data_IF_880259216574
#
_entry.id   IF_880259216574
#
_cell.length_a   1.000
_cell.length_b   1.000
_cell.length_c   1.000
_cell.angle_alpha   90.00
_cell.angle_beta   90.00
_cell.angle_gamma   90.00
#
_symmetry.space_group_name_H-M   'P 1'
#
loop_
_entity.id
_entity.type
_entity.pdbx_description
1 polymer ?
#
# COMPACT_ATOMS: atom_id res chain seq x y z
N UNK A 1 16.18 -42.60 -69.89
CA UNK A 1 16.07 -42.67 -68.54
C UNK A 1 16.15 -41.06 -68.13
N UNK A 2 14.91 -41.31 -66.95
CA UNK A 2 14.51 -39.86 -66.53
C UNK A 2 14.34 -39.71 -65.44
N UNK A 3 15.29 -38.86 -65.02
CA UNK A 3 14.99 -38.56 -63.71
C UNK A 3 14.30 -37.34 -62.96
N UNK A 4 13.89 -38.38 -61.79
CA UNK A 4 12.91 -37.28 -61.13
C UNK A 4 13.65 -36.70 -60.30
N UNK A 5 13.20 -35.41 -60.03
CA UNK A 5 13.42 -34.65 -58.96
C UNK A 5 12.49 -34.29 -57.98
N UNK A 6 13.02 -34.67 -56.53
CA UNK A 6 11.86 -34.60 -55.46
C UNK A 6 12.67 -33.34 -55.51
N UNK A 7 11.35 -32.40 -54.84
CA UNK A 7 11.20 -31.10 -54.38
C UNK A 7 11.07 -31.45 -52.72
N UNK A 8 11.90 -31.14 -52.01
CA UNK A 8 11.35 -31.46 -50.50
C UNK A 8 11.00 -30.14 -49.90
N UNK A 9 9.67 -29.87 -49.58
CA UNK A 9 8.78 -28.56 -48.94
C UNK A 9 8.98 -28.53 -47.46
N UNK A 10 10.11 -27.68 -47.50
CA UNK A 10 10.65 -27.70 -45.61
C UNK A 10 8.64 -26.80 -44.94
N UNK A 11 8.24 -27.33 -44.75
CA UNK A 11 7.47 -26.07 -43.68
C UNK A 11 7.73 -25.98 -42.45
N UNK A 12 8.05 -24.15 -42.52
CA UNK A 12 8.78 -23.88 -41.71
C UNK A 12 7.39 -23.58 -40.32
N UNK A 13 7.19 -24.42 -39.34
CA UNK A 13 6.71 -24.01 -38.24
C UNK A 13 6.80 -22.77 -37.39
N UNK A 14 6.18 -21.66 -37.60
CA UNK A 14 6.33 -20.40 -36.98
C UNK A 14 5.77 -20.31 -35.76
N UNK A 15 6.83 -20.83 -34.51
CA UNK A 15 6.26 -20.89 -33.08
C UNK A 15 6.39 -19.42 -32.82
N UNK A 16 4.75 -18.99 -32.82
CA UNK A 16 4.21 -18.08 -32.24
C UNK A 16 4.42 -17.74 -30.93
N UNK A 17 5.61 -17.16 -30.45
CA UNK A 17 5.86 -16.83 -29.33
C UNK A 17 4.71 -16.01 -28.30
N UNK A 18 3.76 -16.42 -27.81
CA UNK A 18 2.85 -15.53 -27.10
C UNK A 18 3.26 -14.73 -25.98
N UNK A 19 3.51 -13.75 -26.26
CA UNK A 19 4.18 -12.88 -25.23
C UNK A 19 2.78 -12.60 -24.71
N UNK A 20 2.89 -13.39 -23.47
CA UNK A 20 1.79 -12.39 -22.52
C UNK A 20 2.39 -11.10 -22.25
N UNK A 21 2.09 -10.00 -22.48
CA UNK A 21 2.25 -8.70 -22.41
C UNK A 21 1.63 -8.49 -20.74
N UNK A 22 2.37 -8.70 -20.22
CA UNK A 22 2.42 -8.82 -18.24
C UNK A 22 1.34 -7.11 -18.60
N UNK A 23 0.49 -7.13 -17.74
CA UNK A 23 -0.46 -5.67 -17.61
C UNK A 23 0.05 -5.19 -17.11
N UNK A 24 0.57 -3.47 -17.87
CA UNK A 24 1.26 -2.88 -17.49
C UNK A 24 0.75 -1.65 -16.16
N UNK A 25 -0.33 -2.20 -15.54
CA UNK A 25 -0.67 -1.56 -14.16
C UNK A 25 -0.45 -1.70 -13.01
N UNK A 26 -0.95 -1.35 -12.03
CA UNK A 26 -0.51 -1.28 -10.68
C UNK A 26 -1.82 -1.66 -10.36
N UNK A 27 -2.01 -3.51 -9.83
CA UNK A 27 -2.54 -3.87 -9.18
C UNK A 27 -2.99 -3.86 -7.52
N UNK A 28 -3.76 -3.23 -6.96
CA UNK A 28 -3.66 -3.48 -5.86
C UNK A 28 -5.35 -3.90 -5.19
N UNK A 29 -4.96 -4.26 -3.82
CA UNK A 29 -5.97 -5.51 -3.39
C UNK A 29 -6.91 -4.28 -2.08
N UNK A 30 -8.02 -3.34 -1.95
CA UNK A 30 -7.92 -3.50 -0.47
C UNK A 30 -8.42 -4.20 0.53
N UNK A 31 -7.78 -4.32 1.62
CA UNK A 31 -7.63 -5.38 2.89
C UNK A 31 -8.29 -4.80 4.14
N UNK A 32 -8.96 -3.68 4.01
CA UNK A 32 -9.58 -2.89 5.48
C UNK A 32 -8.71 -2.17 6.03
N UNK A 33 -10.09 -0.81 6.21
CA UNK A 33 -9.61 0.26 6.87
C UNK A 33 -8.80 1.39 6.08
N UNK A 34 -7.56 1.23 6.27
CA UNK A 34 -6.39 1.66 4.90
C UNK A 34 -5.35 0.45 4.65
N UNK A 35 -5.80 -0.51 4.74
CA UNK A 35 -5.09 -1.67 4.27
C UNK A 35 -4.99 -1.99 2.88
N UNK A 36 -3.70 -2.29 2.14
CA UNK A 36 -4.02 -2.44 1.22
C UNK A 36 -2.44 -3.49 0.43
N UNK A 37 -2.89 -4.02 -0.58
CA UNK A 37 -2.04 -5.07 -0.43
C UNK A 37 -1.41 -4.65 -2.19
N UNK A 38 -0.26 -4.56 -2.81
CA UNK A 38 0.22 -4.06 -3.94
C UNK A 38 0.78 -4.95 -4.43
N UNK A 39 0.58 -5.58 -5.87
CA UNK A 39 0.88 -6.45 -6.36
C UNK A 39 2.43 -5.96 -7.64
N UNK A 40 3.30 -6.47 -7.50
CA UNK A 40 4.67 -5.41 -8.21
C UNK A 40 4.63 -7.13 -10.02
N UNK A 41 4.36 -8.08 -9.63
CA UNK A 41 4.42 -8.93 -10.74
C UNK A 41 5.41 -10.26 -10.13
N UNK A 42 6.15 -9.72 -9.18
CA UNK A 42 7.28 -10.45 -8.75
C UNK A 42 7.23 -10.80 -7.37
N UNK A 43 6.79 -9.72 -6.40
CA UNK A 43 6.70 -9.36 -5.00
C UNK A 43 5.44 -8.63 -4.64
N UNK A 44 4.55 -8.89 -3.40
CA UNK A 44 3.90 -8.64 -2.86
C UNK A 44 4.11 -6.99 -1.78
N UNK A 45 3.48 -6.08 -1.48
CA UNK A 45 3.92 -5.20 -0.39
C UNK A 45 2.87 -4.91 0.30
N UNK A 46 2.56 -4.72 1.36
CA UNK A 46 1.76 -4.72 2.32
C UNK A 46 1.76 -3.36 3.18
N UNK A 47 0.51 -2.72 2.85
CA UNK A 47 0.73 -1.30 3.72
C UNK A 47 -0.92 -1.28 5.02
N UNK A 48 -0.50 -1.15 6.00
CA UNK A 48 -1.60 -1.10 7.40
C UNK A 48 -2.55 -2.28 6.83
N UNK A 49 -1.73 -3.41 6.86
CA UNK A 49 -3.11 -4.50 5.95
C UNK A 49 -3.04 -5.79 7.66
N UNK A 50 -1.77 -5.64 8.56
CA UNK A 50 -2.12 -6.79 9.29
C UNK A 50 -2.18 -5.49 10.65
N UNK A 51 -3.54 -6.21 10.96
CA UNK A 51 -4.05 -5.08 12.20
C UNK A 51 -5.44 -5.89 12.48
N UNK A 52 -5.74 -5.45 13.91
CA UNK A 52 -7.23 -5.84 14.75
C UNK A 52 -8.35 -5.35 13.97
N UNK A 53 -9.50 -5.76 13.82
CA UNK A 53 -10.58 -4.93 13.38
C UNK A 53 -10.54 -3.89 15.11
N UNK A 54 -10.57 -2.67 15.25
CA UNK A 54 -10.91 -2.06 16.07
C UNK A 54 -12.12 -0.71 15.85
N UNK A 55 -12.66 -0.69 16.69
CA UNK A 55 -13.78 0.31 16.73
C UNK A 55 -15.00 -0.08 15.86
N UNK A 56 -14.71 1.07 14.63
CA UNK A 56 -15.57 0.89 13.60
C UNK A 56 -15.20 0.28 12.32
N UNK A 57 -14.19 -0.24 12.23
CA UNK A 57 -13.17 -0.49 11.27
C UNK A 57 -12.88 -1.62 11.03
N UNK A 58 -12.90 -2.35 10.07
CA UNK A 58 -12.56 -3.63 9.53
C UNK A 58 -11.50 -3.94 9.07
N UNK A 59 -11.15 -5.10 9.29
CA UNK A 59 -9.53 -6.12 8.53
C UNK A 59 -10.07 -7.02 7.80
N UNK A 60 -9.66 -7.87 7.36
CA UNK A 60 -10.10 -9.07 6.50
C UNK A 60 -10.77 -10.11 7.42
N UNK A 61 -11.80 -10.78 7.15
CA UNK A 61 -12.27 -11.78 7.74
C UNK A 61 -11.87 -12.93 7.42
N UNK A 62 -12.17 -14.14 8.44
CA UNK A 62 -11.32 -15.41 8.37
C UNK A 62 -12.09 -15.94 6.96
N UNK A 63 -11.46 -16.71 6.56
CA UNK A 63 -9.79 -17.27 6.34
C UNK A 63 -8.82 -16.30 6.15
N UNK A 64 -8.93 -15.28 5.33
CA UNK A 64 -8.36 -14.02 4.08
C UNK A 64 -6.84 -13.78 5.60
N UNK A 65 -7.80 -13.42 6.52
CA UNK A 65 -6.29 -12.62 7.42
C UNK A 65 -5.63 -13.81 8.05
N UNK A 66 -6.24 -14.75 8.26
CA UNK A 66 -5.14 -16.28 8.62
C UNK A 66 -4.07 -16.01 7.63
N UNK A 67 -4.79 -16.42 6.47
CA UNK A 67 -4.01 -16.74 5.03
C UNK A 67 -2.85 -15.84 4.99
N UNK A 68 -3.34 -14.29 5.24
CA UNK A 68 -2.28 -13.23 4.96
C UNK A 68 -1.06 -12.90 6.43
N UNK A 69 -1.92 -13.58 7.91
CA UNK A 69 -0.62 -13.49 9.04
C UNK A 69 0.27 -14.93 8.69
N UNK A 70 -0.30 -16.23 8.09
CA UNK A 70 0.65 -17.24 7.91
C UNK A 70 1.19 -17.05 6.39
N UNK A 71 0.79 -16.30 6.07
CA UNK A 71 2.11 -15.70 4.64
C UNK A 71 1.54 -16.96 3.69
N UNK A 72 0.11 -17.59 3.56
CA UNK A 72 -0.80 -18.61 2.64
C UNK A 72 -1.15 -17.83 0.92
N UNK A 73 -1.22 -18.54 0.48
CA UNK A 73 -2.38 -17.95 -0.72
C UNK A 73 -3.35 -17.10 -0.81
N UNK A 74 -3.27 -16.04 -1.14
CA UNK A 74 -2.61 -15.66 -2.50
C UNK A 74 -1.45 -14.36 -1.90
N UNK A 75 -1.16 -14.33 -0.33
CA UNK A 75 -0.13 -13.75 0.06
C UNK A 75 1.18 -14.48 0.29
N UNK A 76 1.79 -14.97 -0.15
CA UNK A 76 2.73 -15.82 0.00
C UNK A 76 3.88 -15.15 -1.05
N UNK A 77 3.67 -14.07 -1.55
CA UNK A 77 4.46 -13.34 -1.99
C UNK A 77 4.93 -11.61 -1.35
N UNK A 78 4.21 -11.61 -0.27
CA UNK A 78 4.19 -10.27 0.12
C UNK A 78 6.16 -10.51 1.32
N UNK A 79 6.80 -9.32 0.37
CA UNK A 79 8.32 -9.45 0.93
C UNK A 79 8.24 -8.07 1.38
N UNK A 80 7.27 -7.07 1.34
CA UNK A 80 7.77 -5.72 2.27
C UNK A 80 6.34 -5.54 2.93
N UNK A 81 6.26 -5.53 3.68
CA UNK A 81 5.04 -4.79 4.99
C UNK A 81 5.22 -3.41 5.58
N UNK A 82 4.72 -2.65 5.18
CA UNK A 82 4.74 -0.95 6.19
C UNK A 82 3.31 -0.66 7.01
N UNK A 83 3.65 -0.29 7.65
CA UNK A 83 3.11 0.59 8.82
C UNK A 83 3.23 1.56 8.94
N UNK A 84 1.94 2.50 9.02
CA UNK A 84 1.97 4.04 8.93
C UNK A 84 1.89 4.44 10.12
N UNK A 85 1.57 4.02 11.30
CA UNK A 85 1.72 4.25 12.34
C UNK A 85 1.50 2.84 13.37
N UNK A 86 1.37 2.66 14.96
CA UNK A 86 0.99 1.59 15.51
C UNK A 86 -0.20 1.58 15.91
N UNK A 87 -1.37 2.49 15.80
CA UNK A 87 -2.61 2.38 16.27
C UNK A 87 -3.13 0.73 16.08
N UNK A 88 -4.44 0.81 16.56
CA UNK A 88 -4.45 -0.89 16.56
C UNK A 88 -5.68 -1.17 15.04
N UNK A 89 -5.81 -0.18 14.20
CA UNK A 89 -6.39 -0.27 12.96
C UNK A 89 -5.76 -0.45 12.11
N UNK A 90 -4.03 -0.09 12.12
CA UNK A 90 -3.42 -0.09 10.92
C UNK A 90 -2.66 -1.06 11.40
N UNK A 91 -1.81 -1.25 12.69
CA UNK A 91 -0.67 -2.61 13.05
C UNK A 91 -1.25 -3.05 14.05
N UNK A 92 -0.75 -4.44 13.96
CA UNK A 92 -0.33 -5.41 15.19
C UNK A 92 0.96 -6.44 15.13
N UNK A 93 1.65 -6.13 16.56
CA UNK A 93 2.46 -6.37 16.51
C UNK A 93 2.80 -7.75 16.05
N UNK A 94 1.91 -8.62 17.08
CA UNK A 94 1.59 -10.30 17.13
C UNK A 94 1.22 -10.78 15.28
N UNK A 95 0.32 -10.00 15.02
CA UNK A 95 0.34 -10.52 13.24
C UNK A 95 1.21 -10.28 12.56
N UNK A 96 1.98 -9.12 12.74
CA UNK A 96 3.01 -8.87 11.30
C UNK A 96 4.33 -9.83 11.69
N UNK A 97 4.44 -10.03 13.40
CA UNK A 97 5.56 -11.03 13.69
C UNK A 97 5.40 -12.40 13.67
N UNK A 98 3.86 -13.07 13.36
CA UNK A 98 3.67 -14.38 13.02
C UNK A 98 4.01 -14.34 11.77
N UNK A 99 3.44 -13.00 10.64
CA UNK A 99 3.64 -13.36 9.16
C UNK A 99 5.32 -13.03 9.11
N UNK A 100 6.19 -12.67 9.72
CA UNK A 100 7.64 -12.41 9.60
C UNK A 100 8.28 -13.82 9.79
N UNK A 101 7.55 -14.47 10.78
CA UNK A 101 7.89 -15.65 11.17
C UNK A 101 7.72 -16.71 10.11
N UNK A 102 6.48 -16.57 9.51
CA UNK A 102 6.32 -17.51 8.09
C UNK A 102 7.05 -17.01 7.30
N UNK A 103 7.18 -16.20 6.83
CA UNK A 103 7.90 -15.55 5.80
C UNK A 103 9.44 -15.24 5.94
N UNK A 104 10.18 -15.79 5.78
CA UNK A 104 11.65 -15.37 6.17
C UNK A 104 12.27 -14.26 5.10
N UNK A 105 11.31 -14.05 3.90
CA UNK A 105 11.93 -13.15 3.16
C UNK A 105 11.41 -11.76 3.10
N UNK A 106 10.26 -11.67 4.38
CA UNK A 106 9.39 -10.24 4.60
C UNK A 106 10.12 -9.64 5.71
N UNK A 107 10.20 -8.06 5.34
CA UNK A 107 10.51 -7.16 6.12
C UNK A 107 9.78 -6.38 6.54
N UNK A 108 9.51 -5.69 7.86
CA UNK A 108 8.71 -4.72 8.13
C UNK A 108 9.46 -3.67 8.40
N UNK A 109 8.70 -2.52 7.68
CA UNK A 109 8.75 -0.98 8.21
C UNK A 109 8.26 -0.30 8.79
N UNK A 110 8.36 0.62 9.69
CA UNK A 110 7.58 1.37 10.38
C UNK A 110 8.02 2.54 11.61
N UNK A 111 7.25 2.72 12.27
CA UNK A 111 7.86 3.89 13.14
C UNK A 111 8.64 3.26 14.36
N UNK A 112 9.47 4.02 15.09
CA UNK A 112 9.81 3.69 16.32
C UNK A 112 8.97 2.83 17.36
N UNK A 113 7.63 3.63 17.27
CA UNK A 113 6.19 3.54 18.31
C UNK A 113 6.15 2.13 17.99
N UNK A 114 6.05 1.72 16.55
CA UNK A 114 5.39 0.33 16.08
C UNK A 114 6.44 -0.76 16.24
N UNK A 115 7.85 -0.63 16.26
CA UNK A 115 9.12 -1.14 16.80
C UNK A 115 8.93 -1.61 18.25
N UNK A 116 9.20 -0.70 18.85
CA UNK A 116 8.95 -0.65 20.60
C UNK A 116 7.47 -1.45 20.88
N UNK A 117 6.44 -1.68 19.91
CA UNK A 117 5.71 -2.53 20.78
C UNK A 117 5.53 -4.44 20.11
N UNK A 118 6.87 -4.70 19.02
CA UNK A 118 7.22 -5.87 18.31
C UNK A 118 8.42 -6.27 20.00
N UNK A 119 8.92 -5.38 20.24
CA UNK A 119 9.62 -5.54 21.91
C UNK A 119 9.01 -6.34 22.65
N UNK A 120 7.54 -5.77 22.55
CA UNK A 120 6.88 -5.83 24.07
C UNK A 120 5.77 -6.94 24.16
N UNK A 121 5.52 -6.97 22.80
CA UNK A 121 3.92 -7.95 22.91
C UNK A 121 4.44 -9.18 22.01
N UNK A 122 5.64 -9.63 21.45
CA UNK A 122 5.77 -10.47 19.99
C UNK A 122 6.85 -11.37 20.57
N UNK A 123 6.63 -12.77 21.20
CA UNK A 123 7.48 -13.60 21.80
C UNK A 123 8.65 -13.90 21.07
N UNK A 124 8.34 -14.23 19.61
CA UNK A 124 9.02 -14.28 18.86
C UNK A 124 10.16 -13.43 18.26
N UNK A 125 10.03 -11.86 18.75
CA UNK A 125 11.01 -10.95 18.43
C UNK A 125 12.42 -11.08 18.12
N UNK A 126 12.97 -11.41 18.92
CA UNK A 126 14.35 -12.24 18.70
C UNK A 126 14.55 -12.65 17.53
N UNK A 127 14.28 -13.60 17.16
CA UNK A 127 13.82 -14.59 15.82
C UNK A 127 13.69 -13.52 14.53
N UNK A 128 13.24 -12.21 14.23
CA UNK A 128 12.91 -11.50 13.23
C UNK A 128 13.25 -10.13 13.25
N UNK A 129 13.93 -9.58 14.51
CA UNK A 129 14.74 -8.51 15.06
C UNK A 129 15.44 -7.86 13.88
N UNK A 130 16.05 -8.38 12.85
CA UNK A 130 16.51 -8.04 11.78
C UNK A 130 16.32 -7.76 10.65
N UNK A 131 14.65 -8.23 10.84
CA UNK A 131 13.65 -7.84 9.84
C UNK A 131 12.77 -6.94 9.98
N UNK A 132 12.76 -6.01 11.29
CA UNK A 132 12.11 -5.34 11.78
C UNK A 132 12.67 -4.21 12.16
N UNK A 133 12.60 -2.84 11.21
CA UNK A 133 13.38 -2.00 10.48
C UNK A 133 12.46 -0.46 11.12
N UNK A 134 12.76 0.20 12.03
CA UNK A 134 12.25 1.51 12.65
C UNK A 134 12.79 2.21 11.49
N UNK A 135 12.13 3.57 10.37
CA UNK A 135 12.43 4.32 9.59
C UNK A 135 12.15 5.91 10.10
N UNK A 136 12.61 6.32 10.70
CA UNK A 136 11.89 7.99 11.26
C UNK A 136 12.50 8.53 10.36
N UNK A 137 12.30 9.39 9.42
CA UNK A 137 13.51 10.70 8.77
C UNK A 137 12.83 11.75 10.33
N UNK A 138 13.80 13.22 10.23
CA UNK A 138 13.62 14.51 10.47
C UNK A 138 12.04 14.54 9.71
N UNK A 139 11.36 15.64 10.34
CA UNK A 139 10.34 16.87 9.95
C UNK A 139 11.11 17.26 8.43
N UNK A 140 10.05 17.43 7.39
CA UNK A 140 10.89 17.38 6.32
C UNK A 140 11.52 17.00 5.60
N UNK A 141 12.79 15.90 5.82
CA UNK A 141 13.24 15.27 5.41
C UNK A 141 12.37 13.81 4.93
N UNK A 142 13.16 12.93 3.88
CA UNK A 142 12.77 11.44 3.63
C UNK A 142 13.82 10.53 3.26
N UNK A 143 13.65 9.83 3.78
CA UNK A 143 14.54 8.53 3.74
C UNK A 143 14.29 7.48 2.81
N UNK A 144 15.19 7.34 1.30
CA UNK A 144 14.88 6.58 0.77
C UNK A 144 15.72 5.28 0.82
N UNK A 145 14.64 3.93 0.14
CA UNK A 145 14.67 2.97 0.58
C UNK A 145 14.57 1.97 -0.66
N UNK A 146 15.56 1.05 -0.88
CA UNK A 146 15.64 -0.10 -2.09
C UNK A 146 15.00 -1.53 -1.95
N UNK A 147 13.80 -1.67 -2.26
CA UNK A 147 13.70 -3.14 -1.71
C UNK A 147 13.62 -4.33 -3.11
N UNK A 148 14.40 -4.47 -3.84
CA UNK A 148 14.23 -5.44 -5.02
C UNK A 148 13.94 -4.14 -6.55
N UNK A 149 12.94 -4.69 -6.30
CA UNK A 149 12.74 -3.24 -7.87
C UNK A 149 11.80 -2.06 -7.14
N UNK A 150 11.33 -2.31 -6.05
CA UNK A 150 10.62 -1.22 -5.16
C UNK A 150 11.49 -0.06 -4.75
N UNK A 151 11.06 0.94 -5.03
CA UNK A 151 11.56 2.10 -3.83
C UNK A 151 10.66 3.04 -3.60
N UNK A 152 11.24 3.33 -1.63
CA UNK A 152 10.44 3.42 -1.38
C UNK A 152 10.61 4.91 -0.30
N UNK A 153 10.27 5.55 -0.78
CA UNK A 153 10.72 7.11 0.24
C UNK A 153 9.71 7.22 1.57
N UNK A 154 10.40 7.20 2.27
CA UNK A 154 9.71 7.11 3.79
C UNK A 154 9.35 9.02 4.17
N UNK A 155 8.33 9.25 4.51
CA UNK A 155 8.11 11.04 4.78
C UNK A 155 7.75 11.04 6.37
N UNK A 156 7.77 11.94 7.21
CA UNK A 156 7.56 11.84 8.53
C UNK A 156 6.30 12.88 8.45
N UNK A 157 5.17 12.31 8.60
CA UNK A 157 3.89 13.63 8.54
C UNK A 157 3.48 13.12 10.36
N UNK A 158 2.80 14.56 10.61
CA UNK A 158 1.91 14.64 11.60
C UNK A 158 0.55 13.67 11.59
N UNK A 159 0.29 13.47 12.54
CA UNK A 159 -0.87 12.35 12.53
C UNK A 159 -1.82 13.26 13.04
N UNK A 160 -3.15 13.27 12.35
CA UNK A 160 -4.32 13.94 12.20
C UNK A 160 -4.68 14.41 13.71
N UNK A 161 -5.61 15.46 13.67
CA UNK A 161 -6.59 15.94 15.80
C UNK A 161 -5.27 15.81 16.61
N UNK A 162 -6.11 15.84 17.79
CA UNK A 162 -4.90 16.03 18.96
C UNK A 162 -3.84 14.96 19.37
N UNK A 163 -3.85 13.96 18.38
CA UNK A 163 -2.47 12.63 18.14
C UNK A 163 -1.25 13.21 18.11
N UNK A 164 -0.77 14.35 17.69
CA UNK A 164 0.03 14.79 17.47
C UNK A 164 1.87 13.95 17.98
N UNK A 165 1.54 13.68 18.85
CA UNK A 165 2.80 12.69 20.06
C UNK A 165 2.48 11.07 18.56
N UNK A 166 1.36 10.82 18.14
CA UNK A 166 1.93 9.70 17.23
C UNK A 166 2.93 10.13 16.30
N UNK A 167 3.77 8.50 16.43
CA UNK A 167 4.06 8.48 15.20
C UNK A 167 3.44 8.28 14.28
N UNK A 168 3.71 8.87 12.80
CA UNK A 168 2.89 8.57 11.70
C UNK A 168 3.60 8.89 10.13
N UNK A 169 3.89 8.27 9.52
CA UNK A 169 4.76 7.79 8.27
C UNK A 169 3.61 7.78 6.99
N UNK A 170 4.20 8.74 6.04
CA UNK A 170 3.86 8.48 4.55
C UNK A 170 4.76 7.51 3.77
N UNK A 171 4.40 6.97 3.01
CA UNK A 171 5.02 6.24 2.16
C UNK A 171 4.49 6.82 0.55
N UNK A 172 6.17 7.10 -0.10
CA UNK A 172 5.58 6.88 -1.56
C UNK A 172 6.56 6.00 -2.57
N UNK A 173 5.70 5.15 -3.12
CA UNK A 173 6.83 4.33 -3.56
C UNK A 173 6.44 4.63 -5.03
N UNK A 174 7.93 3.72 -5.67
CA UNK A 174 8.02 3.31 -7.12
C UNK A 174 7.70 2.09 -7.28
N UNK A 175 6.71 1.34 -8.13
CA UNK A 175 6.50 0.17 -8.24
C UNK A 175 6.07 0.29 -9.78
N UNK A 176 7.26 -0.61 -10.42
CA UNK A 176 6.73 -0.78 -12.69
C UNK A 176 6.34 0.83 -12.76
N UNK A 177 7.31 1.85 -12.47
CA UNK A 177 7.26 3.18 -13.02
C UNK A 177 6.33 4.41 -12.74
N UNK A 178 5.23 3.16 -11.96
CA UNK A 178 4.52 3.86 -11.36
C UNK A 178 4.49 4.70 -9.58
N UNK A 179 3.85 5.65 -9.62
CA UNK A 179 4.09 6.20 -8.23
C UNK A 179 2.91 6.47 -7.51
N UNK A 180 3.00 5.90 -6.23
CA UNK A 180 2.18 5.20 -5.01
C UNK A 180 1.96 6.14 -3.54
N UNK A 181 1.23 6.87 -3.19
CA UNK A 181 1.39 7.90 -1.86
C UNK A 181 0.52 6.95 -1.35
N UNK A 182 0.81 6.91 -0.16
CA UNK A 182 -0.25 6.38 1.04
C UNK A 182 0.35 7.21 2.09
N UNK A 183 -0.63 8.13 2.98
CA UNK A 183 -0.28 8.92 3.80
C UNK A 183 -0.33 8.60 5.38
N UNK A 184 -1.37 7.45 5.73
CA UNK A 184 -1.47 6.94 6.78
C UNK A 184 -2.73 8.05 7.25
N UNK A 185 -2.98 8.30 8.65
CA UNK A 185 -3.72 9.36 9.20
C UNK A 185 -3.02 10.30 9.48
N UNK A 186 -2.17 10.88 8.37
CA UNK A 186 -1.74 12.43 8.54
C UNK A 186 -2.66 13.52 8.78
N UNK A 187 -2.35 14.66 8.95
CA UNK A 187 -2.91 15.70 9.18
C UNK A 187 -2.85 16.36 7.80
N UNK A 188 -4.41 16.85 7.55
CA UNK A 188 -4.21 17.88 6.59
C UNK A 188 -3.83 19.39 6.83
N UNK A 189 -2.60 19.90 6.10
CA UNK A 189 -1.59 21.00 6.41
C UNK A 189 -1.02 20.83 5.59
N UNK A 190 -0.41 22.11 5.33
CA UNK A 190 0.37 22.31 4.15
C UNK A 190 1.58 22.29 5.25
N UNK A 191 2.04 22.34 6.44
CA UNK A 191 2.99 22.06 6.86
C UNK A 191 4.05 20.77 6.49
N UNK A 192 2.60 19.48 6.25
CA UNK A 192 2.73 17.91 6.53
C UNK A 192 3.07 17.81 4.66
N UNK A 193 2.66 18.56 3.44
CA UNK A 193 2.95 18.11 2.41
C UNK A 193 4.37 19.23 1.44
N UNK A 194 4.14 20.35 1.94
CA UNK A 194 4.53 21.55 1.16
C UNK A 194 5.93 21.19 1.32
N UNK A 195 6.72 20.71 2.63
CA UNK A 195 8.39 20.42 2.61
C UNK A 195 8.95 19.16 1.32
N UNK A 196 8.13 18.06 1.24
CA UNK A 196 8.00 17.61 0.45
C UNK A 196 7.86 17.66 -0.96
N UNK A 197 7.63 18.55 -1.95
CA UNK A 197 7.47 18.51 -2.83
C UNK A 197 6.65 17.97 -4.11
N UNK A 198 5.34 17.44 -2.91
CA UNK A 198 4.91 16.40 -4.05
C UNK A 198 3.78 16.63 -5.05
N UNK A 199 3.51 17.61 -5.39
CA UNK A 199 3.88 18.60 -6.97
C UNK A 199 4.30 17.84 -7.91
N UNK A 200 5.71 18.06 -7.85
CA UNK A 200 6.56 17.07 -8.58
C UNK A 200 7.09 15.83 -8.96
N UNK A 201 6.52 15.39 -8.09
CA UNK A 201 6.27 13.90 -8.04
C UNK A 201 5.88 12.97 -9.06
N UNK A 202 4.76 13.37 -10.05
CA UNK A 202 3.89 12.88 -10.80
C UNK A 202 3.18 11.68 -10.06
N UNK A 203 2.80 11.68 -9.28
CA UNK A 203 2.33 10.35 -8.31
C UNK A 203 0.85 9.92 -9.26
N UNK A 204 0.71 8.87 -9.84
CA UNK A 204 -0.13 8.14 -10.39
C UNK A 204 -1.21 7.64 -9.45
N UNK A 205 -1.43 7.59 -8.37
CA UNK A 205 -2.16 7.13 -6.94
C UNK A 205 -2.00 7.25 -5.62
N UNK A 206 -2.92 8.28 -4.93
CA UNK A 206 -2.74 8.71 -3.95
C UNK A 206 -4.25 7.82 -3.05
N UNK A 207 -3.14 7.34 -1.69
CA UNK A 207 -4.46 6.52 -0.80
C UNK A 207 -4.87 8.09 0.24
N UNK A 208 -5.80 8.47 0.55
CA UNK A 208 -6.28 9.41 1.83
C UNK A 208 -6.85 8.94 1.91
N UNK A 209 -7.13 9.33 3.61
CA UNK A 209 -8.01 9.36 4.75
C UNK A 209 -9.70 9.92 4.03
N UNK A 210 -10.74 9.32 4.25
CA UNK A 210 -11.88 9.78 3.41
C UNK A 210 -12.01 11.84 3.80
N UNK A 211 -11.49 11.68 5.70
CA UNK A 211 -11.88 13.29 5.80
C UNK A 211 -11.05 14.21 4.96
N UNK A 212 -10.22 13.94 3.97
CA UNK A 212 -9.51 15.20 3.24
C UNK A 212 -10.74 15.05 2.21
N UNK A 213 -11.93 15.33 2.24
CA UNK A 213 -12.35 14.82 0.43
C UNK A 213 -13.88 14.91 0.99
N UNK A 214 -14.06 15.28 2.09
CA UNK A 214 -15.28 15.17 2.44
C UNK A 214 -16.17 16.76 1.89
N UNK A 215 -15.22 17.63 2.05
CA UNK A 215 -15.73 19.31 1.08
C UNK A 215 -15.05 19.56 -0.24
N UNK A 216 -15.22 20.81 -0.51
CA UNK A 216 -14.86 21.44 -1.22
C UNK A 216 -13.04 22.30 -0.70
N UNK A 217 -13.12 22.57 0.58
CA UNK A 217 -11.84 23.11 0.54
C UNK A 217 -10.52 21.86 0.87
N UNK A 218 -11.27 20.74 1.32
CA UNK A 218 -10.31 19.39 1.37
C UNK A 218 -9.66 18.77 -0.01
N UNK A 219 -10.92 18.73 -1.11
CA UNK A 219 -10.96 18.35 -2.35
C UNK A 219 -10.10 19.31 -3.04
N UNK A 220 -10.00 20.90 -2.76
CA UNK A 220 -9.34 21.93 -3.13
C UNK A 220 -7.70 21.89 -2.93
N UNK A 221 -7.51 21.63 -1.58
CA UNK A 221 -5.88 21.17 -0.78
C UNK A 221 -5.35 20.04 -1.52
N UNK A 222 -6.03 18.83 -1.87
CA UNK A 222 -5.53 17.53 -2.33
C UNK A 222 -5.34 18.08 -3.61
N UNK A 223 -5.99 19.04 -4.34
CA UNK A 223 -5.93 19.16 -5.77
C UNK A 223 -4.62 20.05 -5.96
N UNK A 224 -4.29 20.80 -5.10
CA UNK A 224 -2.84 21.67 -4.69
C UNK A 224 -1.80 21.17 -4.33
N UNK A 225 -1.83 20.73 -3.10
CA UNK A 225 -0.63 19.99 -2.36
C UNK A 225 -0.41 18.79 -2.73
N UNK A 226 -1.00 17.56 -2.97
CA UNK A 226 -1.00 16.02 -3.66
C UNK A 226 -1.76 16.14 -4.62
N UNK A 227 -1.35 16.25 -5.60
CA UNK A 227 -1.75 16.34 -7.37
C UNK A 227 -1.79 14.71 -7.57
N UNK A 228 -2.46 14.21 -7.78
CA UNK A 228 -1.81 12.80 -8.35
C UNK A 228 -3.49 12.35 -9.21
N UNK A 229 -2.78 11.56 -10.09
CA UNK A 229 -3.67 11.17 -11.68
C UNK A 229 -5.23 10.27 -11.00
N UNK A 230 -4.89 9.54 -9.39
CA UNK A 230 -5.79 9.02 -9.10
C UNK A 230 -5.85 9.01 -7.71
N UNK A 231 -6.82 9.79 -6.95
CA UNK A 231 -7.26 9.78 -5.67
C UNK A 231 -8.14 8.20 -4.69
N UNK A 232 -7.76 7.68 -3.91
CA UNK A 232 -8.64 6.97 -3.83
C UNK A 232 -8.76 7.68 -2.18
N UNK A 233 -10.04 7.17 -1.72
CA UNK A 233 -10.49 7.78 -0.57
C UNK A 233 -10.63 6.00 0.35
N UNK A 234 -9.78 5.31 1.85
CA UNK A 234 -9.38 5.00 2.84
C UNK A 234 -10.01 5.33 3.79
N UNK A 235 -10.00 4.34 5.08
CA UNK A 235 -10.42 4.92 6.12
C UNK A 235 -12.03 5.27 6.45
N UNK A 236 -12.61 4.51 5.27
CA UNK A 236 -14.26 4.92 5.25
C UNK A 236 -14.52 4.11 6.64
N UNK A 237 -15.39 4.84 7.72
CA UNK A 237 -16.21 3.76 8.56
C UNK A 237 -17.55 3.16 7.65
N UNK A 238 -17.44 1.28 7.92
CA UNK A 238 -17.93 0.59 7.15
C UNK A 238 -19.68 0.73 7.25
N UNK A 239 -20.25 1.55 8.36
CA UNK A 239 -21.43 1.79 9.05
C UNK A 239 -22.54 3.45 7.83
N UNK A 240 -20.66 4.11 7.99
CA UNK A 240 -21.03 5.20 6.93
C UNK A 240 -20.82 5.49 5.99
N UNK A 241 -20.35 4.32 4.92
CA UNK A 241 -19.77 3.68 3.98
C UNK A 241 -20.90 4.80 2.38
N UNK A 242 -21.96 4.84 2.77
CA UNK A 242 -22.68 5.14 1.79
C UNK A 242 -23.11 6.72 1.47
N UNK A 243 -23.15 7.17 3.05
CA UNK A 243 -23.51 8.44 3.24
C UNK A 243 -21.87 9.26 2.75
N UNK A 244 -20.83 8.70 3.39
CA UNK A 244 -19.22 9.56 3.48
C UNK A 244 -19.14 9.37 1.65
N UNK A 245 -19.52 8.03 0.91
CA UNK A 245 -19.18 7.96 -0.76
C UNK A 245 -19.74 9.19 -1.28
N UNK A 246 -21.19 9.58 -0.68
CA UNK A 246 -22.40 10.65 -1.77
C UNK A 246 -21.10 11.93 -1.09
N UNK A 247 -20.87 12.37 -0.10
CA UNK A 247 -20.23 13.27 -0.03
C UNK A 247 -18.95 13.35 -0.75
N UNK A 248 -18.09 12.54 -1.06
CA UNK A 248 -16.64 12.58 -1.68
C UNK A 248 -16.83 12.96 -2.24
N UNK A 249 -18.04 12.00 -3.35
CA UNK A 249 -18.63 12.28 -4.51
C UNK A 249 -18.85 13.58 -5.32
N UNK A 250 -19.52 14.60 -3.96
CA UNK A 250 -20.03 15.64 -4.19
C UNK A 250 -18.64 16.81 -4.24
N UNK A 251 -17.46 16.44 -3.53
CA UNK A 251 -17.32 17.75 -3.32
C UNK A 251 -15.25 16.83 -4.25
N UNK A 252 -15.40 15.67 -4.44
CA UNK A 252 -14.11 15.22 -5.49
C UNK A 252 -14.96 14.13 -6.44
N UNK A 253 -15.22 14.52 -7.14
CA UNK A 253 -16.21 13.43 -8.29
C UNK A 253 -16.05 11.92 -8.82
N UNK A 254 -14.09 12.18 -9.21
CA UNK A 254 -13.17 11.67 -9.86
C UNK A 254 -12.91 10.42 -8.56
N UNK A 255 -12.87 11.01 -7.65
CA UNK A 255 -12.32 9.84 -6.49
C UNK A 255 -12.74 8.48 -6.44
N UNK A 256 -11.86 7.37 -6.10
CA UNK A 256 -12.37 6.31 -5.47
C UNK A 256 -13.07 5.93 -4.43
N UNK A 257 -13.41 5.23 -3.90
CA UNK A 257 -13.69 5.05 -2.51
C UNK A 257 -13.74 3.61 -2.42
N UNK A 258 -12.79 2.99 -1.62
CA UNK A 258 -12.45 1.53 -1.19
C UNK A 258 -13.30 1.30 0.02
N UNK A 259 -14.22 0.78 -0.48
CA UNK A 259 -15.58 0.13 0.91
C UNK A 259 -15.76 -1.55 1.00
N UNK A 260 -15.30 -2.06 0.24
CA UNK A 260 -15.69 -3.82 -0.17
C UNK A 260 -14.48 -4.68 -0.18
N UNK A 261 -13.92 -5.27 1.34
CA UNK A 261 -12.93 -5.72 1.13
C UNK A 261 -12.64 -6.88 0.00
N UNK A 262 -11.42 -7.20 -0.27
CA UNK A 262 -10.55 -7.50 -1.65
C UNK A 262 -11.22 -7.22 -2.63
N UNK A 263 -11.46 -6.06 -2.84
CA UNK A 263 -12.33 -5.44 -4.29
C UNK A 263 -10.29 -5.19 -4.48
N UNK A 264 -10.53 -5.21 -6.02
CA UNK A 264 -8.96 -4.99 -6.97
C UNK A 264 -9.10 -4.25 -7.61
N UNK A 265 -8.28 -2.70 -7.83
CA UNK A 265 -8.11 -1.85 -8.94
C UNK A 265 -6.67 -2.16 -10.10
N UNK A 266 -6.58 -1.81 -11.13
CA UNK A 266 -5.77 -1.45 -11.73
C UNK A 266 -5.25 -0.52 -12.18
N UNK A 267 -4.50 0.37 -11.59
CA UNK A 267 -4.08 1.96 -11.72
C UNK A 267 -2.69 2.15 -13.21
#
# INVERSE_FOLDING_TARGET
MRMLIAILLLSLAVFGQNSNKQKSGLSITYIGNEGIVIETGKQQIVIDGLHDKYLMYTTLEQPQLDDLINARKPFERVSLILASHFHLDHFNAKMVGAHLQNNPKARFIGTQQAANDFAKVFAGFEQIKDRVQPTMPNFKERIDLTFGDVKVSVLRLWHSGPLRATENLGYLLTVNSKKLLHVGDADMSVENYEPYKLTSEKIDVAFLPYWYLLDSKGAAFVRQHIPAKQVVAVHIPPADAESVTKKIKAAYPEAICFTSLMEQRTF
#
